data_IF_816945693669
#
_entry.id   IF_816945693669
#
_cell.length_a   1.000
_cell.length_b   1.000
_cell.length_c   1.000
_cell.angle_alpha   90.00
_cell.angle_beta   90.00
_cell.angle_gamma   90.00
#
_symmetry.space_group_name_H-M   'P 1'
#
loop_
_entity.id
_entity.type
_entity.pdbx_description
1 polymer ?
#
# COMPACT_ATOMS: atom_id res chain seq x y z
N UNK A 1 -1.78 -13.29 1.47
CA UNK A 1 0.05 -13.79 1.17
C UNK A 1 0.53 -12.96 0.45
N UNK A 2 1.39 -12.61 0.59
CA UNK A 2 2.65 -11.57 0.22
C UNK A 2 3.18 -12.42 -0.24
N UNK A 3 3.09 -12.53 -2.02
CA UNK A 3 4.03 -13.17 -3.24
C UNK A 3 5.07 -13.13 -2.77
N UNK A 4 5.64 -14.45 -1.71
CA UNK A 4 7.10 -15.01 -1.89
C UNK A 4 7.72 -15.50 -2.56
N UNK A 5 8.95 -15.18 -3.01
CA UNK A 5 10.06 -15.99 -4.03
C UNK A 5 9.17 -17.49 -4.54
N UNK A 6 8.33 -18.11 -3.80
CA UNK A 6 8.38 -19.37 -3.59
C UNK A 6 7.17 -20.01 -4.58
N UNK A 7 6.67 -19.44 -4.70
CA UNK A 7 5.21 -19.28 -5.74
C UNK A 7 6.18 -19.62 -7.36
N UNK A 8 6.58 -20.52 -7.46
CA UNK A 8 7.47 -21.00 -8.34
C UNK A 8 6.81 -20.69 -9.57
N UNK A 9 8.33 -20.09 -10.57
CA UNK A 9 8.67 -19.96 -12.07
C UNK A 9 6.97 -19.93 -13.26
N UNK A 10 7.00 -18.85 -12.69
CA UNK A 10 5.53 -18.36 -13.75
C UNK A 10 6.47 -17.46 -14.62
N UNK A 11 6.28 -17.08 -16.03
CA UNK A 11 6.53 -15.51 -16.22
C UNK A 11 6.58 -14.32 -15.79
N UNK A 12 7.45 -13.55 -15.75
CA UNK A 12 6.17 -12.16 -15.42
C UNK A 12 5.71 -12.00 -16.32
N UNK A 13 3.87 -11.63 -15.82
CA UNK A 13 2.90 -10.85 -16.40
C UNK A 13 3.08 -9.42 -16.39
N UNK A 14 2.66 -9.19 -17.72
CA UNK A 14 2.63 -7.47 -17.60
C UNK A 14 1.26 -6.89 -17.16
N UNK A 15 1.14 -6.13 -16.23
CA UNK A 15 0.18 -5.44 -15.18
C UNK A 15 -0.22 -3.96 -15.45
N UNK A 16 -1.02 -3.39 -15.49
CA UNK A 16 -1.64 -1.77 -15.37
C UNK A 16 -2.15 -1.84 -14.10
N UNK A 17 -1.97 -0.60 -13.30
CA UNK A 17 -2.32 -0.88 -11.54
C UNK A 17 -3.46 0.66 -11.83
N UNK A 18 -4.34 0.64 -11.26
CA UNK A 18 -5.12 2.12 -11.50
C UNK A 18 -5.96 2.02 -9.90
N UNK A 19 -6.08 2.95 -10.13
CA UNK A 19 -6.62 3.63 -8.83
C UNK A 19 -7.85 3.29 -8.61
N UNK A 20 -8.90 3.06 -7.67
CA UNK A 20 -10.63 2.88 -7.20
C UNK A 20 -11.49 3.99 -7.98
N UNK A 21 -10.86 4.97 -8.47
CA UNK A 21 -11.82 6.24 -9.01
C UNK A 21 -12.71 5.68 -10.77
N UNK A 22 -13.44 6.60 -10.77
CA UNK A 22 -14.29 6.16 -12.21
C UNK A 22 -13.50 7.15 -13.03
N UNK A 23 -12.15 7.93 -12.65
CA UNK A 23 -11.90 8.46 -13.49
C UNK A 23 -10.77 8.11 -14.70
N UNK A 24 -10.83 7.89 -15.82
CA UNK A 24 -9.96 7.43 -16.62
C UNK A 24 -8.32 7.86 -16.60
N UNK A 25 -8.36 8.87 -15.80
CA UNK A 25 -6.69 9.17 -15.40
C UNK A 25 -6.21 8.76 -14.44
N UNK A 26 -7.08 8.24 -13.44
CA UNK A 26 -6.60 7.27 -11.82
C UNK A 26 -5.34 5.68 -12.35
N UNK A 27 -4.87 6.57 -12.95
CA UNK A 27 -3.39 5.31 -13.18
C UNK A 27 -2.25 5.26 -12.84
N UNK A 28 -1.76 4.38 -11.87
CA UNK A 28 -0.81 4.76 -10.81
C UNK A 28 0.36 4.18 -11.54
N UNK A 29 0.20 2.99 -11.96
CA UNK A 29 1.07 2.66 -13.16
C UNK A 29 0.87 2.00 -14.44
N UNK A 30 1.09 2.53 -15.58
CA UNK A 30 0.86 2.07 -16.56
C UNK A 30 1.27 0.41 -17.25
N UNK A 31 2.64 0.04 -16.69
CA UNK A 31 3.08 -0.60 -16.99
C UNK A 31 4.08 -1.24 -16.02
N UNK A 32 3.87 -2.63 -15.84
CA UNK A 32 4.78 -3.46 -14.28
C UNK A 32 4.70 -4.85 -14.76
N UNK A 33 6.07 -5.70 -14.94
CA UNK A 33 6.11 -7.11 -14.42
C UNK A 33 6.00 -7.58 -13.52
N UNK A 34 4.90 -8.17 -13.11
CA UNK A 34 4.64 -9.03 -11.61
C UNK A 34 4.70 -10.69 -11.36
N UNK A 35 5.31 -11.08 -10.70
CA UNK A 35 5.67 -12.77 -10.52
C UNK A 35 4.28 -12.95 -10.73
N UNK A 36 3.57 -14.06 -11.46
CA UNK A 36 2.84 -14.67 -11.68
C UNK A 36 1.33 -14.21 -11.79
N UNK A 37 0.43 -15.06 -11.80
CA UNK A 37 -0.60 -14.40 -11.43
C UNK A 37 -1.80 -13.49 -10.57
N UNK A 38 -1.34 -12.56 -10.41
CA UNK A 38 -2.62 -12.39 -9.51
C UNK A 38 -4.13 -12.01 -9.21
N UNK A 39 -4.83 -12.27 -8.08
CA UNK A 39 -6.15 -11.99 -8.20
C UNK A 39 -6.95 -11.47 -6.94
N UNK A 40 -8.16 -11.02 -6.89
CA UNK A 40 -8.97 -10.08 -5.83
C UNK A 40 -8.61 -10.27 -4.38
N UNK A 41 -8.29 -9.69 -3.74
CA UNK A 41 -7.89 -9.61 -2.19
C UNK A 41 -6.46 -10.03 -2.24
N UNK A 42 -5.51 -9.92 -3.25
CA UNK A 42 -3.78 -10.40 -3.68
C UNK A 42 -3.77 -8.46 -2.88
N UNK A 43 -2.44 -8.57 -2.20
CA UNK A 43 -2.22 -7.62 -1.40
C UNK A 43 -0.58 -6.52 -2.65
N UNK A 44 -0.81 -5.23 -2.54
CA UNK A 44 0.26 -4.72 -3.38
C UNK A 44 0.81 -3.87 -2.03
N UNK A 45 2.49 -3.90 -2.01
CA UNK A 45 3.08 -2.89 -1.09
C UNK A 45 4.09 -2.17 -1.56
N UNK A 46 3.64 -0.69 -1.41
CA UNK A 46 4.43 0.20 -1.89
C UNK A 46 5.54 1.04 -0.90
N UNK A 47 7.02 1.05 -1.39
CA UNK A 47 8.12 1.31 -0.46
C UNK A 47 7.96 2.83 0.07
N UNK A 48 8.43 3.93 0.35
CA UNK A 48 9.07 5.23 0.27
C UNK A 48 7.88 5.97 0.58
N UNK A 49 6.95 5.28 0.92
CA UNK A 49 5.47 6.69 0.90
C UNK A 49 5.39 7.34 1.82
N UNK A 50 5.89 7.98 2.69
CA UNK A 50 6.40 8.63 3.51
C UNK A 50 6.42 10.47 3.98
N UNK A 51 6.40 10.78 2.32
CA UNK A 51 6.38 11.95 2.49
C UNK A 51 5.21 12.63 1.33
N UNK A 52 4.68 13.49 1.29
CA UNK A 52 3.60 13.93 0.53
C UNK A 52 2.41 13.18 -0.23
N UNK A 53 2.02 12.45 0.33
CA UNK A 53 1.39 11.07 0.37
C UNK A 53 -0.13 11.47 1.08
N UNK A 54 -0.11 11.29 2.15
CA UNK A 54 -1.67 10.88 2.94
C UNK A 54 -1.85 12.49 3.53
N UNK A 55 -0.47 14.00 3.48
CA UNK A 55 -1.47 14.72 3.63
C UNK A 55 -1.94 15.78 2.45
N UNK A 56 -1.48 15.11 1.38
CA UNK A 56 -2.45 15.73 -0.12
C UNK A 56 -3.61 15.20 -0.96
N UNK A 57 -3.98 13.72 0.00
CA UNK A 57 -4.94 12.87 -0.32
C UNK A 57 -6.23 13.69 0.16
N UNK A 58 -7.55 13.28 -1.21
CA UNK A 58 -8.83 14.09 -0.88
C UNK A 58 -9.80 12.59 -1.49
N UNK A 59 -11.04 13.04 -0.80
CA UNK A 59 -12.20 12.10 -0.74
C UNK A 59 -12.70 12.21 -2.27
N UNK A 60 -12.56 12.16 -3.29
CA UNK A 60 -12.93 12.24 -4.54
C UNK A 60 -13.48 10.65 -4.78
N UNK A 61 -14.67 10.74 -5.12
CA UNK A 61 -15.64 9.98 -5.43
C UNK A 61 -15.79 9.17 -4.19
N UNK A 62 -16.02 9.78 -3.25
CA UNK A 62 -16.54 9.17 -1.48
C UNK A 62 -15.34 8.09 -1.16
N UNK A 63 -14.34 8.19 -1.34
CA UNK A 63 -13.10 7.40 -1.06
C UNK A 63 -12.57 7.45 0.26
N UNK A 64 -12.35 6.71 1.31
CA UNK A 64 -12.03 6.92 2.26
C UNK A 64 -10.38 7.29 2.58
N UNK A 65 -10.01 8.90 2.85
CA UNK A 65 -8.73 8.97 2.75
C UNK A 65 -8.24 8.74 4.55
N UNK A 66 -8.86 7.98 5.98
CA UNK A 66 -8.77 7.26 6.55
C UNK A 66 -7.79 6.19 6.24
N UNK A 67 -6.12 6.16 6.14
CA UNK A 67 -5.45 5.42 6.15
C UNK A 67 -4.92 4.86 8.13
N UNK A 68 -5.19 3.64 8.19
CA UNK A 68 -4.83 3.76 9.97
C UNK A 68 -2.48 3.35 9.48
N UNK A 69 -1.83 3.89 10.64
CA UNK A 69 -0.95 4.20 10.57
C UNK A 69 -0.45 3.04 11.46
N UNK A 70 0.58 2.45 11.36
CA UNK A 70 0.80 1.93 12.65
C UNK A 70 2.34 1.77 12.57
N UNK A 71 2.62 3.21 14.16
CA UNK A 71 3.79 3.39 13.80
C UNK A 71 4.81 2.43 15.00
N UNK A 72 5.88 2.13 14.46
CA UNK A 72 7.38 1.10 14.74
C UNK A 72 8.29 1.53 15.42
N UNK A 73 8.58 1.25 16.29
CA UNK A 73 10.22 1.53 16.74
C UNK A 73 10.74 0.25 17.30
N UNK A 74 12.14 0.45 17.13
CA UNK A 74 12.90 -0.91 17.63
C UNK A 74 13.80 0.08 18.90
N UNK A 75 13.57 1.16 19.18
CA UNK A 75 14.02 2.24 20.21
C UNK A 75 12.90 1.95 21.50
N UNK A 76 13.40 1.31 22.39
CA UNK A 76 12.45 0.67 23.80
C UNK A 76 11.57 1.84 24.04
N UNK A 77 12.12 3.23 24.54
CA UNK A 77 11.81 4.71 24.76
C UNK A 77 10.58 5.05 24.03
N UNK A 78 10.77 4.75 22.89
CA UNK A 78 9.92 5.91 21.87
C UNK A 78 8.70 4.77 21.53
N UNK A 79 8.72 3.43 22.00
CA UNK A 79 7.94 2.10 22.00
C UNK A 79 7.18 2.61 23.30
N UNK A 80 7.38 2.71 24.56
CA UNK A 80 6.69 2.87 25.59
C UNK A 80 6.27 4.26 25.95
N UNK A 81 6.18 5.53 24.60
CA UNK A 81 5.49 6.81 24.48
C UNK A 81 4.64 6.25 23.52
N UNK A 82 4.83 5.69 22.61
CA UNK A 82 3.64 5.32 21.63
C UNK A 82 2.17 4.34 21.82
N UNK A 83 2.92 3.52 23.21
CA UNK A 83 1.85 2.99 24.47
C UNK A 83 0.87 3.37 25.06
N UNK A 84 1.63 4.64 25.86
CA UNK A 84 1.35 5.61 26.53
C UNK A 84 0.13 6.38 25.85
N UNK A 85 0.49 7.05 24.48
CA UNK A 85 -0.21 7.82 23.66
C UNK A 85 -1.51 7.11 23.01
N UNK A 86 -1.43 5.61 22.93
CA UNK A 86 -2.46 4.47 22.63
C UNK A 86 -3.54 4.77 23.86
N UNK A 87 -3.11 4.69 24.80
CA UNK A 87 -4.53 4.70 26.28
C UNK A 87 -5.00 6.15 26.55
N UNK A 88 -4.64 7.00 26.47
CA UNK A 88 -4.89 8.21 26.39
C UNK A 88 -6.45 8.88 25.32
#
# INVERSE_FOLDING_TARGET
>A
QILTMESRVCAPIEYSIWGPTCDGIDLICERIALPGALDVGNWLYFENMGAYTKCSATRFNGFTDKHEVIYISTEPSATALLELSNEL
#
